data_IF_852306486779
#
_entry.id   IF_852306486779
#
_cell.length_a   1.000
_cell.length_b   1.000
_cell.length_c   1.000
_cell.angle_alpha   90.00
_cell.angle_beta   90.00
_cell.angle_gamma   90.00
#
_symmetry.space_group_name_H-M   'P 1'
#
loop_
_entity.id
_entity.type
_entity.pdbx_description
1 polymer ?
#
# COMPACT_ATOMS: atom_id res chain seq x y z
N UNK A 1 -5.29 19.09 70.86
CA UNK A 1 -4.36 18.16 69.79
C UNK A 1 -5.61 17.64 68.42
N UNK A 2 -5.60 18.34 67.60
CA UNK A 2 -6.80 17.73 66.66
C UNK A 2 -6.30 16.87 65.77
N UNK A 3 -6.88 15.73 66.06
CA UNK A 3 -6.34 14.24 65.09
C UNK A 3 -6.83 14.79 63.69
N UNK A 4 -6.10 14.92 62.77
CA UNK A 4 -6.90 15.01 61.23
C UNK A 4 -7.51 13.38 60.68
N UNK A 5 -8.41 13.74 60.38
CA UNK A 5 -9.23 12.26 60.16
C UNK A 5 -8.91 12.22 58.74
N UNK A 6 -8.11 11.54 58.00
CA UNK A 6 -7.74 10.79 56.64
C UNK A 6 -8.27 10.18 56.10
N UNK A 7 -9.95 10.11 55.84
CA UNK A 7 -10.63 9.24 55.15
C UNK A 7 -9.95 8.42 53.54
N UNK A 8 -9.36 7.61 53.41
CA UNK A 8 -8.82 6.62 52.80
C UNK A 8 -10.06 6.54 50.98
N UNK A 9 -11.51 6.58 51.42
CA UNK A 9 -12.31 6.11 50.52
C UNK A 9 -13.15 7.85 50.35
N UNK A 10 -12.51 9.02 49.66
CA UNK A 10 -13.08 10.16 49.37
C UNK A 10 -13.15 10.21 47.84
N UNK A 11 -13.66 11.48 47.51
CA UNK A 11 -14.06 11.75 46.47
C UNK A 11 -12.64 12.38 45.26
N UNK A 12 -11.95 12.58 46.19
CA UNK A 12 -10.45 13.11 45.92
C UNK A 12 -9.42 12.05 45.40
N UNK A 13 -9.61 11.09 46.35
CA UNK A 13 -8.59 9.83 46.06
C UNK A 13 -9.50 9.06 44.96
N UNK A 14 -10.62 9.18 44.49
CA UNK A 14 -11.10 9.00 43.25
C UNK A 14 -10.89 9.41 42.45
N UNK A 15 -11.11 10.20 41.72
CA UNK A 15 -10.51 10.98 40.89
C UNK A 15 -8.86 11.48 40.82
N UNK A 16 -8.03 10.95 41.72
CA UNK A 16 -6.42 10.88 41.81
C UNK A 16 -6.15 9.64 41.12
N UNK A 17 -6.65 8.39 41.08
CA UNK A 17 -6.69 7.30 40.98
C UNK A 17 -7.22 7.16 39.42
N UNK A 18 -8.33 7.94 39.38
CA UNK A 18 -9.23 6.99 37.74
C UNK A 18 -7.97 8.40 36.89
N UNK A 19 -7.90 9.24 37.01
CA UNK A 19 -7.25 10.03 36.10
C UNK A 19 -5.72 9.30 36.11
N UNK A 20 -5.17 8.62 36.42
CA UNK A 20 -3.81 7.88 35.95
C UNK A 20 -4.36 6.33 35.15
N UNK A 21 -5.75 6.12 35.58
CA UNK A 21 -6.10 5.26 34.54
C UNK A 21 -6.76 5.18 33.26
N UNK A 22 -7.21 6.69 32.96
CA UNK A 22 -7.51 8.03 31.92
C UNK A 22 -5.89 7.63 31.14
N UNK A 23 -4.80 8.28 31.99
CA UNK A 23 -3.62 8.58 31.28
C UNK A 23 -2.94 7.42 30.68
N UNK A 24 -3.20 5.94 31.45
CA UNK A 24 -3.16 4.59 30.75
C UNK A 24 -2.93 4.43 29.05
N UNK A 25 -3.43 5.03 28.28
CA UNK A 25 -3.81 4.52 27.05
C UNK A 25 -3.24 6.04 25.94
N UNK A 26 -2.76 6.85 27.22
CA UNK A 26 -1.99 8.12 26.26
C UNK A 26 -0.48 7.47 26.38
N UNK A 27 0.03 6.61 27.66
CA UNK A 27 1.06 6.20 27.86
C UNK A 27 2.09 4.96 27.03
N UNK A 28 0.91 4.71 25.98
CA UNK A 28 1.09 3.44 25.36
C UNK A 28 2.55 4.45 24.13
N UNK A 29 2.00 5.64 23.96
CA UNK A 29 2.94 6.80 22.92
C UNK A 29 4.36 7.24 23.54
N UNK A 30 4.29 6.41 24.54
CA UNK A 30 5.74 6.71 25.42
C UNK A 30 6.63 5.95 25.49
N UNK A 31 6.23 4.46 25.36
CA UNK A 31 6.66 3.41 25.51
C UNK A 31 7.37 3.35 24.23
N UNK A 32 8.85 3.36 24.94
CA UNK A 32 9.97 3.06 24.16
C UNK A 32 9.86 2.02 23.73
N UNK A 33 9.68 1.47 22.45
CA UNK A 33 9.33 0.31 21.78
C UNK A 33 10.74 -0.68 22.19
N UNK A 34 10.55 -1.94 23.02
CA UNK A 34 11.48 -2.91 23.39
C UNK A 34 12.40 -2.89 22.06
N UNK A 35 13.68 -2.20 22.30
CA UNK A 35 14.72 -2.49 21.57
C UNK A 35 14.80 -4.27 21.01
N UNK A 36 14.23 -5.00 20.02
CA UNK A 36 13.80 -6.14 19.65
C UNK A 36 14.33 -6.00 18.38
N UNK A 37 16.04 -6.63 18.71
CA UNK A 37 16.94 -7.08 17.96
C UNK A 37 16.22 -7.82 16.45
N UNK A 38 14.66 -7.48 16.55
CA UNK A 38 13.77 -8.29 15.10
C UNK A 38 14.05 -7.55 13.79
N UNK A 39 14.49 -8.52 13.15
CA UNK A 39 14.74 -8.40 11.31
C UNK A 39 13.97 -7.01 11.56
N UNK A 40 13.98 -6.03 10.37
CA UNK A 40 12.67 -5.19 10.30
C UNK A 40 11.85 -6.07 9.35
N UNK A 41 10.53 -5.31 9.20
CA UNK A 41 9.52 -6.16 8.49
C UNK A 41 9.97 -5.87 7.11
N UNK A 42 9.63 -6.91 6.08
CA UNK A 42 10.23 -6.74 4.71
C UNK A 42 8.36 -6.02 4.41
N UNK A 43 8.42 -5.25 2.80
CA UNK A 43 7.58 -4.56 2.83
C UNK A 43 7.70 -4.04 1.32
N UNK A 44 6.66 -4.46 0.70
CA UNK A 44 6.14 -4.72 -0.61
C UNK A 44 5.45 -3.15 -0.92
N UNK A 45 6.12 -2.17 -2.00
CA UNK A 45 4.96 -1.58 -2.61
C UNK A 45 4.98 -1.66 -4.02
N UNK A 46 3.33 -1.53 -4.79
CA UNK A 46 2.99 -1.08 -5.90
C UNK A 46 2.52 0.19 -5.91
N UNK A 47 3.06 0.18 -7.10
CA UNK A 47 2.95 1.69 -7.58
C UNK A 47 2.45 1.71 -9.03
N UNK A 48 1.21 2.03 -9.62
CA UNK A 48 0.40 2.22 -10.90
C UNK A 48 1.01 3.57 -11.36
N UNK A 49 1.15 3.61 -12.70
CA UNK A 49 1.51 4.56 -13.59
C UNK A 49 0.54 4.71 -14.55
N UNK A 50 -1.15 5.42 -14.45
CA UNK A 50 -2.06 5.40 -15.72
C UNK A 50 -1.85 6.15 -16.75
N UNK A 51 -0.58 6.96 -17.33
CA UNK A 51 -0.13 7.77 -18.58
C UNK A 51 1.14 6.42 -18.76
N UNK A 52 1.43 5.70 -18.13
CA UNK A 52 2.50 4.89 -19.11
C UNK A 52 3.71 5.54 -19.17
N UNK A 53 5.08 4.99 -19.39
CA UNK A 53 6.00 5.60 -20.06
C UNK A 53 6.87 5.64 -21.64
N UNK A 54 7.25 6.50 -21.81
CA UNK A 54 7.55 6.58 -23.01
C UNK A 54 8.34 5.39 -23.90
N UNK A 55 7.85 5.14 -24.55
CA UNK A 55 8.59 4.17 -25.14
C UNK A 55 10.12 4.30 -25.74
N UNK A 56 10.34 5.26 -26.24
CA UNK A 56 11.93 5.54 -27.15
C UNK A 56 12.38 5.91 -25.61
N UNK A 57 12.65 5.99 -24.79
CA UNK A 57 13.62 6.30 -23.43
C UNK A 57 13.31 5.88 -22.69
N UNK A 58 12.35 4.84 -22.32
CA UNK A 58 12.23 4.00 -20.63
C UNK A 58 12.44 2.79 -20.82
N UNK A 59 12.40 1.66 -22.40
CA UNK A 59 12.37 0.66 -22.01
C UNK A 59 13.84 0.06 -22.32
N UNK A 60 14.43 -0.77 -22.30
CA UNK A 60 15.88 -1.12 -22.43
C UNK A 60 15.44 -1.74 -23.97
N UNK A 61 16.30 -1.82 -25.47
CA UNK A 61 16.34 -2.47 -26.46
C UNK A 61 17.05 -4.19 -26.21
N UNK A 62 18.06 -3.92 -25.23
CA UNK A 62 18.72 -5.17 -25.30
C UNK A 62 18.70 -5.61 -23.23
N UNK A 63 18.43 -7.02 -23.53
CA UNK A 63 18.08 -7.88 -21.87
C UNK A 63 19.75 -7.86 -21.50
N UNK A 64 20.10 -7.83 -20.26
CA UNK A 64 21.44 -7.77 -19.25
C UNK A 64 20.72 -7.51 -17.90
N UNK A 65 22.16 -7.14 -17.43
CA UNK A 65 22.34 -6.60 -16.31
C UNK A 65 22.56 -5.43 -16.51
N UNK A 66 22.06 -3.96 -15.73
CA UNK A 66 22.13 -2.61 -16.04
C UNK A 66 23.19 -2.27 -15.88
N UNK A 67 24.29 -3.06 -14.72
CA UNK A 67 25.71 -2.60 -15.35
C UNK A 67 26.59 -2.78 -16.10
N UNK A 68 25.72 -3.53 -17.49
CA UNK A 68 26.40 -4.00 -18.82
C UNK A 68 25.83 -3.75 -19.54
N UNK A 69 24.68 -3.26 -19.88
CA UNK A 69 23.72 -2.63 -20.93
C UNK A 69 23.80 -1.37 -20.73
N UNK A 70 23.68 -0.40 -19.52
CA UNK A 70 23.38 0.92 -19.26
C UNK A 70 22.01 0.79 -18.88
N UNK A 71 21.60 2.02 -18.45
CA UNK A 71 20.29 2.42 -18.12
C UNK A 71 19.83 3.27 -18.99
N UNK A 72 18.22 3.23 -18.75
CA UNK A 72 17.83 4.33 -20.04
C UNK A 72 17.62 5.32 -19.92
N UNK A 73 17.70 6.56 -21.07
CA UNK A 73 17.21 7.85 -20.40
C UNK A 73 16.73 7.92 -19.18
N UNK A 74 14.99 7.73 -19.28
CA UNK A 74 13.89 7.38 -18.12
C UNK A 74 14.46 6.53 -16.90
N UNK A 75 14.94 6.03 -17.07
CA UNK A 75 15.86 5.40 -15.52
C UNK A 75 17.31 5.94 -15.07
N UNK A 76 17.76 6.96 -15.42
CA UNK A 76 18.97 8.00 -15.34
C UNK A 76 18.86 7.97 -13.52
N UNK A 77 17.75 8.26 -13.20
CA UNK A 77 17.70 8.83 -11.80
C UNK A 77 17.73 7.48 -10.69
N UNK A 78 17.65 6.72 -11.77
CA UNK A 78 18.27 5.23 -10.60
C UNK A 78 19.40 5.01 -10.30
N UNK A 79 20.15 5.58 -11.04
CA UNK A 79 22.01 4.96 -11.32
C UNK A 79 22.39 4.13 -10.05
N UNK A 80 22.08 5.06 -9.03
CA UNK A 80 23.02 4.78 -7.75
C UNK A 80 22.21 2.99 -7.37
N UNK A 81 20.89 2.82 -7.89
CA UNK A 81 20.43 1.01 -7.81
C UNK A 81 20.46 0.54 -8.78
N UNK A 82 21.58 0.47 -10.00
CA UNK A 82 21.41 -0.22 -10.75
C UNK A 82 21.43 -1.52 -10.73
N UNK A 83 22.04 -2.20 -9.60
CA UNK A 83 22.55 -3.40 -9.37
C UNK A 83 21.09 -3.72 -8.82
N UNK A 84 20.56 -3.26 -7.78
CA UNK A 84 19.07 -3.33 -7.22
C UNK A 84 18.12 -3.19 -8.10
N UNK A 85 17.45 -3.02 -9.20
CA UNK A 85 16.34 -2.50 -10.37
C UNK A 85 16.25 -3.76 -11.35
N UNK A 86 15.44 -4.64 -11.64
CA UNK A 86 15.30 -5.26 -12.94
C UNK A 86 13.89 -4.75 -13.24
N UNK A 87 13.97 -4.55 -14.75
CA UNK A 87 12.90 -4.28 -15.53
C UNK A 87 12.61 -5.82 -15.96
N UNK A 88 11.19 -6.08 -16.19
CA UNK A 88 10.46 -7.03 -17.24
C UNK A 88 9.37 -6.30 -17.48
N UNK A 89 9.55 -6.42 -18.82
CA UNK A 89 9.30 -5.93 -20.45
C UNK A 89 8.16 -6.91 -21.39
N UNK A 90 7.29 -6.15 -22.22
CA UNK A 90 6.68 -7.31 -22.97
C UNK A 90 5.52 -8.08 -22.47
N UNK A 91 4.84 -7.12 -21.11
CA UNK A 91 4.08 -7.58 -20.60
C UNK A 91 2.79 -7.02 -20.72
N UNK A 92 1.75 -8.08 -21.25
CA UNK A 92 0.84 -7.64 -21.31
C UNK A 92 -1.30 -8.60 -20.56
N UNK A 93 -1.86 -7.72 -19.98
CA UNK A 93 -2.80 -9.01 -19.58
C UNK A 93 -4.10 -8.68 -20.76
N UNK A 94 -4.49 -10.02 -21.71
CA UNK A 94 -4.75 -10.17 -22.44
C UNK A 94 -6.42 -10.14 -21.69
N UNK A 95 -6.56 -10.06 -20.45
CA UNK A 95 -7.85 -9.92 -20.10
C UNK A 95 -8.40 -8.55 -19.68
N UNK A 96 -7.79 -7.54 -19.95
CA UNK A 96 -7.94 -5.86 -20.22
C UNK A 96 -8.19 -5.50 -21.38
N UNK A 97 -9.94 -5.11 -21.27
CA UNK A 97 -10.23 -4.13 -22.79
C UNK A 97 -9.73 -2.83 -22.75
N UNK A 98 -8.97 -2.20 -22.24
CA UNK A 98 -8.74 -1.24 -22.68
C UNK A 98 -7.67 -0.26 -22.21
N UNK A 99 -6.60 0.48 -22.93
CA UNK A 99 -5.04 0.70 -22.24
C UNK A 99 -5.47 1.21 -20.96
N UNK A 100 -6.20 2.32 -21.26
CA UNK A 100 -6.42 3.11 -19.38
C UNK A 100 -7.17 2.04 -18.85
N UNK A 101 -8.15 1.41 -18.84
CA UNK A 101 -8.73 0.00 -18.28
C UNK A 101 -7.32 -0.88 -17.62
N UNK A 102 -6.39 -0.80 -17.61
CA UNK A 102 -5.77 -1.48 -17.61
C UNK A 102 -5.42 -1.54 -15.98
N UNK A 103 -5.73 -0.71 -15.32
CA UNK A 103 -5.03 -0.59 -14.03
C UNK A 103 -5.99 -0.64 -13.00
N UNK A 104 -7.28 -1.49 -13.54
CA UNK A 104 -8.36 -1.87 -12.64
C UNK A 104 -7.60 -3.07 -12.31
N UNK A 105 -7.39 -4.11 -13.46
CA UNK A 105 -6.33 -5.39 -13.41
C UNK A 105 -5.05 -5.31 -12.88
N UNK A 106 -4.83 -4.31 -12.69
CA UNK A 106 -2.90 -3.89 -12.58
C UNK A 106 -2.40 -5.37 -12.15
N UNK A 107 -2.85 -5.45 -10.27
CA UNK A 107 -2.25 -6.14 -9.66
C UNK A 107 -3.18 -7.56 -9.53
N UNK A 108 -4.29 -8.05 -10.09
CA UNK A 108 -5.26 -9.08 -10.52
C UNK A 108 -4.79 -9.63 -11.36
N UNK A 109 -4.41 -9.29 -12.70
CA UNK A 109 -4.11 -9.71 -14.04
C UNK A 109 -5.35 -10.65 -14.47
N UNK A 110 -6.84 -10.30 -13.96
CA UNK A 110 -8.10 -10.72 -14.34
C UNK A 110 -8.86 -10.14 -15.64
N UNK A 111 -9.35 -11.40 -16.29
CA UNK A 111 -9.96 -11.12 -17.79
C UNK A 111 -11.58 -10.26 -17.54
N UNK A 112 -11.50 -8.90 -17.14
CA UNK A 112 -12.43 -7.86 -16.54
C UNK A 112 -13.77 -7.92 -16.87
N UNK A 113 -14.08 -8.46 -18.46
CA UNK A 113 -15.23 -8.64 -19.56
C UNK A 113 -15.52 -10.31 -19.81
N UNK A 114 -14.72 -10.92 -19.35
CA UNK A 114 -14.73 -12.41 -19.71
C UNK A 114 -15.42 -13.20 -18.83
N UNK A 115 -16.43 -12.69 -17.77
CA UNK A 115 -16.82 -13.40 -17.43
C UNK A 115 -18.29 -13.97 -17.68
N UNK A 116 -19.13 -14.78 -17.94
CA UNK A 116 -19.91 -15.11 -18.97
C UNK A 116 -21.49 -14.46 -17.95
N UNK A 117 -22.48 -13.70 -18.47
CA UNK A 117 -23.92 -13.06 -17.37
C UNK A 117 -22.76 -12.12 -16.34
N UNK A 118 -21.62 -11.92 -16.82
CA UNK A 118 -21.19 -10.47 -15.92
C UNK A 118 -20.90 -9.30 -16.80
N UNK A 119 -21.34 -7.80 -16.51
CA UNK A 119 -20.78 -6.99 -17.02
C UNK A 119 -18.91 -6.61 -16.65
N UNK A 120 -18.60 -6.45 -15.84
CA UNK A 120 -17.04 -7.01 -15.16
C UNK A 120 -17.64 -7.83 -14.27
N UNK A 121 -16.06 -8.40 -13.63
CA UNK A 121 -15.18 -9.28 -13.09
C UNK A 121 -13.95 -9.15 -12.48
N UNK A 122 -13.43 -8.86 -11.39
CA UNK A 122 -12.38 -8.83 -11.00
C UNK A 122 -11.60 -10.10 -9.95
N UNK A 123 -10.49 -10.47 -9.79
CA UNK A 123 -9.77 -11.29 -8.99
C UNK A 123 -9.31 -10.70 -7.86
N UNK A 124 -9.27 -11.31 -6.38
CA UNK A 124 -8.38 -10.91 -5.52
C UNK A 124 -6.51 -10.17 -6.00
N UNK A 125 -6.03 -8.95 -6.06
CA UNK A 125 -5.24 -8.82 -5.92
C UNK A 125 -4.20 -8.89 -5.50
N UNK A 126 -2.51 -9.40 -6.00
CA UNK A 126 -1.41 -9.89 -5.40
C UNK A 126 -1.24 -8.86 -4.19
N UNK A 127 -1.15 -7.44 -3.78
CA UNK A 127 -1.11 -7.02 -2.80
C UNK A 127 -2.12 -7.26 -1.39
N UNK A 128 -2.83 -8.12 -1.44
CA UNK A 128 -3.95 -8.45 -0.67
C UNK A 128 -3.88 -10.20 -0.44
N UNK A 129 -3.34 -11.01 -1.16
CA UNK A 129 -2.48 -11.46 -0.66
C UNK A 129 -1.16 -11.97 -0.09
N UNK A 130 -0.37 -10.65 -0.63
CA UNK A 130 1.10 -10.53 0.51
C UNK A 130 0.49 -10.17 1.74
N UNK A 131 -0.53 -9.17 1.99
CA UNK A 131 -0.94 -8.92 3.01
C UNK A 131 -1.27 -9.98 4.43
N UNK A 132 -1.83 -11.04 3.85
CA UNK A 132 -2.23 -12.40 4.60
C UNK A 132 -0.72 -12.97 4.43
N UNK A 133 0.83 -12.91 3.90
CA UNK A 133 1.66 -14.02 4.54
C UNK A 133 2.53 -12.64 5.10
N UNK A 134 2.99 -11.77 4.69
CA UNK A 134 3.93 -11.03 4.94
C UNK A 134 3.81 -9.71 6.05
N UNK A 135 1.70 -9.29 5.92
CA UNK A 135 1.82 -8.27 6.97
C UNK A 135 1.19 -8.39 8.52
N UNK A 136 1.68 -9.64 8.39
CA UNK A 136 0.81 -10.39 9.92
C UNK A 136 1.99 -10.01 11.35
N UNK A 137 3.36 -9.79 10.86
CA UNK A 137 4.16 -8.80 11.65
C UNK A 137 3.69 -7.36 11.80
N UNK A 138 2.97 -6.43 11.36
CA UNK A 138 3.23 -4.97 11.14
C UNK A 138 1.85 -4.79 11.53
N UNK A 139 1.86 -3.89 11.74
CA UNK A 139 0.65 -2.55 12.46
C UNK A 139 -0.79 -2.71 11.48
N UNK A 140 -0.63 -2.45 10.42
CA UNK A 140 -1.48 -2.65 9.28
C UNK A 140 -0.26 -3.69 8.41
N UNK A 141 -1.36 -4.52 7.88
CA UNK A 141 -1.15 -5.72 7.35
C UNK A 141 -0.96 -5.44 5.54
N UNK A 142 -2.16 -4.19 5.09
CA UNK A 142 -1.96 -3.74 4.08
C UNK A 142 -2.32 -1.69 4.33
N UNK A 143 -2.01 -1.57 3.07
CA UNK A 143 -2.01 0.20 3.32
C UNK A 143 -2.49 0.65 1.61
N UNK A 144 -3.71 0.95 1.59
CA UNK A 144 -4.05 1.37 -0.19
C UNK A 144 -4.31 3.09 0.00
N UNK A 145 -3.56 3.38 -0.76
CA UNK A 145 -3.33 5.03 -0.74
C UNK A 145 -3.88 5.61 -2.63
N UNK A 146 -4.76 6.58 -2.59
CA UNK A 146 -5.02 7.58 -3.52
C UNK A 146 -4.85 8.55 -3.30
N UNK A 147 -4.37 9.23 -4.54
CA UNK A 147 -4.54 10.55 -4.60
C UNK A 147 -5.58 11.49 -5.60
N UNK A 148 -6.05 12.36 -5.20
CA UNK A 148 -6.90 13.13 -5.82
C UNK A 148 -6.50 13.49 -7.08
N UNK A 149 -6.57 13.88 -7.97
CA UNK A 149 -6.19 14.49 -9.11
C UNK A 149 -7.08 15.92 -9.15
N UNK A 150 -6.41 17.00 -8.93
CA UNK A 150 -7.03 18.46 -8.55
C UNK A 150 -7.92 18.89 -9.81
N UNK A 151 -7.74 18.89 -11.00
CA UNK A 151 -8.58 18.90 -12.11
C UNK A 151 -9.99 17.98 -12.06
N UNK A 152 -9.80 16.69 -11.77
CA UNK A 152 -10.25 15.24 -11.67
C UNK A 152 -10.62 14.88 -13.14
N UNK A 153 -9.86 15.23 -13.90
CA UNK A 153 -10.54 15.09 -15.38
C UNK A 153 -10.10 13.95 -16.07
N UNK A 154 -8.75 13.55 -15.48
CA UNK A 154 -8.23 12.47 -16.55
C UNK A 154 -8.17 11.53 -15.39
N UNK A 155 -8.62 11.17 -14.25
CA UNK A 155 -8.15 9.81 -13.22
C UNK A 155 -6.59 9.64 -13.05
N UNK A 156 -5.82 10.78 -13.76
CA UNK A 156 -4.39 10.72 -13.86
C UNK A 156 -3.84 9.45 -14.45
N UNK A 157 -4.46 9.45 -15.80
CA UNK A 157 -4.59 8.27 -17.01
C UNK A 157 -4.94 7.19 -16.56
N UNK A 158 -5.85 6.62 -15.18
CA UNK A 158 -6.28 5.53 -14.41
C UNK A 158 -7.57 5.02 -15.14
N UNK A 159 -8.20 5.96 -16.20
CA UNK A 159 -9.54 5.72 -17.00
C UNK A 159 -10.22 5.85 -15.43
N UNK A 160 -11.83 4.33 -15.79
CA UNK A 160 -12.69 4.58 -14.83
C UNK A 160 -12.25 3.84 -13.93
N UNK A 161 -11.00 3.29 -13.56
CA UNK A 161 -10.35 2.07 -12.63
C UNK A 161 -9.91 3.13 -11.63
N UNK A 162 -10.29 3.34 -10.00
CA UNK A 162 -9.53 4.31 -9.25
C UNK A 162 -8.82 3.44 -8.46
N UNK A 163 -9.17 1.73 -8.15
CA UNK A 163 -8.63 0.71 -7.27
C UNK A 163 -7.57 0.31 -7.60
N UNK A 164 -6.65 -0.09 -6.99
CA UNK A 164 -5.49 -1.10 -7.64
C UNK A 164 -5.74 -2.09 -6.89
N UNK A 165 -6.25 -2.47 -5.30
CA UNK A 165 -6.45 -3.12 -4.31
C UNK A 165 -8.01 -4.09 -4.26
N UNK A 166 -8.05 -5.30 -4.47
CA UNK A 166 -9.43 -6.12 -4.72
C UNK A 166 -9.38 -7.70 -3.68
N UNK A 167 -10.24 -7.53 -2.75
CA UNK A 167 -10.40 -8.76 -2.24
C UNK A 167 -10.73 -9.82 -2.87
N UNK A 168 -11.00 -10.78 -2.05
CA UNK A 168 -12.04 -12.14 -2.04
C UNK A 168 -13.13 -12.14 -2.61
N UNK A 169 -13.71 -11.18 -2.11
CA UNK A 169 -15.45 -10.58 -2.68
C UNK A 169 -15.25 -9.47 -3.81
N UNK A 170 -14.18 -9.20 -4.37
CA UNK A 170 -14.33 -8.47 -5.77
C UNK A 170 -14.47 -7.36 -5.50
N UNK A 171 -14.57 -6.52 -4.32
CA UNK A 171 -14.82 -5.65 -3.59
C UNK A 171 -13.43 -4.31 -3.80
N UNK A 172 -13.54 -3.25 -3.85
CA UNK A 172 -12.12 -2.14 -4.16
C UNK A 172 -12.02 -1.78 -2.85
N UNK A 173 -10.67 -2.33 -1.97
CA UNK A 173 -10.74 -1.70 -0.86
C UNK A 173 -9.73 -0.46 -1.00
N UNK A 174 -10.47 0.71 -2.13
CA UNK A 174 -10.23 2.09 -1.96
C UNK A 174 -11.48 2.87 -0.28
N UNK A 175 -10.62 3.06 0.22
CA UNK A 175 -11.18 3.91 1.45
C UNK A 175 -12.11 4.62 0.71
N UNK A 176 -13.59 5.13 1.17
CA UNK A 176 -14.29 6.14 0.68
C UNK A 176 -13.76 7.03 1.35
#
# INVERSE_FOLDING_TARGET
MSQFINHTATRRSFIRAGSTVLAIPFLETLASGKDAKAKPPKRVVFLGGGFGFTKDTFYPEKAGRFSDVGLTEGLQPLKRHQDDITMVANLTNHGATNPHGGSVSYLTGANVAGTPGKRFHNSISCDQILARHLGQDTRFSSLTLSANEVDGGQNSGHGGGLSLAWDDFWESDSGS
#
